data_IF_649748637804
#
_entry.id   IF_649748637804
#
_cell.length_a   1.000
_cell.length_b   1.000
_cell.length_c   1.000
_cell.angle_alpha   90.00
_cell.angle_beta   90.00
_cell.angle_gamma   90.00
#
_symmetry.space_group_name_H-M   'P 1'
#
loop_
_entity.id
_entity.type
_entity.pdbx_description
1 polymer ?
#
# COMPACT_ATOMS: atom_id res chain seq x y z
N UNK A 1 -82.19 1.32 20.56
CA UNK A 1 -81.68 0.48 19.36
C UNK A 1 -80.26 0.31 18.86
N UNK A 2 -79.75 -0.38 18.51
CA UNK A 2 -78.80 -0.78 17.22
C UNK A 2 -77.44 -0.04 18.06
N UNK A 3 -76.31 -0.77 18.27
CA UNK A 3 -75.14 -0.31 18.65
C UNK A 3 -73.92 -0.58 17.12
N UNK A 4 -73.45 0.33 17.10
CA UNK A 4 -71.69 0.63 16.80
C UNK A 4 -71.57 -0.27 15.80
N UNK A 5 -71.49 0.43 14.38
CA UNK A 5 -70.13 0.27 13.57
C UNK A 5 -68.77 0.10 14.30
N UNK A 6 -68.02 -0.70 14.28
CA UNK A 6 -66.56 -0.49 14.12
C UNK A 6 -65.26 -1.42 13.26
N UNK A 7 -65.79 -1.00 12.10
CA UNK A 7 -64.33 -2.08 11.37
C UNK A 7 -63.19 -1.23 12.00
N UNK A 8 -62.77 -2.17 13.02
CA UNK A 8 -61.44 -2.28 13.66
C UNK A 8 -60.45 -2.89 13.21
N UNK A 9 -59.62 -2.46 12.03
CA UNK A 9 -58.33 -3.53 11.70
C UNK A 9 -57.82 -2.48 10.71
N UNK A 10 -57.11 -1.34 10.42
CA UNK A 10 -55.99 -1.29 9.41
C UNK A 10 -54.98 -0.01 9.53
N UNK A 11 -54.96 -0.15 10.90
CA UNK A 11 -53.43 1.10 11.24
C UNK A 11 -52.41 0.31 11.89
N UNK A 12 -51.62 -0.38 11.46
CA UNK A 12 -50.90 -1.00 11.51
C UNK A 12 -49.91 0.36 10.99
N UNK A 13 -49.32 1.24 11.71
CA UNK A 13 -48.31 2.00 11.71
C UNK A 13 -47.14 1.31 11.16
N UNK A 14 -46.56 1.66 10.22
CA UNK A 14 -45.44 1.46 9.57
C UNK A 14 -44.41 2.23 10.00
N UNK A 15 -43.23 1.80 11.23
CA UNK A 15 -42.59 2.27 11.79
C UNK A 15 -41.54 1.50 10.90
N UNK A 16 -41.11 2.44 9.84
CA UNK A 16 -40.25 1.59 9.51
C UNK A 16 -39.33 2.51 9.84
N UNK A 17 -38.23 1.94 10.58
CA UNK A 17 -36.89 2.17 10.98
C UNK A 17 -35.97 2.57 9.64
N UNK A 18 -36.24 3.64 9.59
CA UNK A 18 -35.08 4.51 8.56
C UNK A 18 -34.02 4.56 8.92
N UNK A 19 -32.98 3.41 8.88
CA UNK A 19 -31.64 3.41 9.38
C UNK A 19 -31.11 4.76 8.64
N UNK A 20 -31.22 5.90 9.79
CA UNK A 20 -30.24 7.34 9.60
C UNK A 20 -29.15 6.66 9.03
N UNK A 21 -28.81 7.13 7.63
CA UNK A 21 -27.29 7.06 6.88
C UNK A 21 -27.00 7.81 7.15
N UNK A 22 -26.06 7.42 8.35
CA UNK A 22 -25.17 8.32 8.56
C UNK A 22 -23.98 8.48 7.84
N UNK A 23 -24.09 9.74 7.24
CA UNK A 23 -23.10 10.48 6.08
C UNK A 23 -21.52 10.11 6.55
N UNK A 24 -20.91 8.15 5.98
CA UNK A 24 -19.77 8.46 6.34
C UNK A 24 -18.86 9.56 5.87
N UNK A 25 -18.07 9.99 6.84
CA UNK A 25 -17.43 10.79 5.94
C UNK A 25 -16.30 10.43 4.92
N UNK A 26 -15.90 10.99 3.99
CA UNK A 26 -15.68 10.27 2.81
C UNK A 26 -13.89 10.77 2.92
N UNK A 27 -13.39 9.89 3.53
CA UNK A 27 -11.64 10.28 4.09
C UNK A 27 -11.34 9.59 2.82
N UNK A 28 -10.65 10.97 1.96
CA UNK A 28 -9.85 10.82 0.71
C UNK A 28 -8.79 10.55 1.38
N UNK A 29 -7.44 9.95 0.34
CA UNK A 29 -5.87 10.18 0.19
C UNK A 29 -5.68 12.12 0.47
N UNK A 30 -5.17 12.57 1.26
CA UNK A 30 -5.10 14.13 1.43
C UNK A 30 -4.20 14.40 0.60
N UNK A 31 -2.91 14.10 0.59
CA UNK A 31 -1.81 14.88 -0.01
C UNK A 31 -0.79 13.72 -0.45
N UNK A 32 0.21 13.84 -1.30
CA UNK A 32 0.75 13.22 -2.24
C UNK A 32 1.99 13.14 -2.66
N UNK A 33 2.92 12.52 -1.93
CA UNK A 33 4.08 12.58 -2.02
C UNK A 33 4.67 12.57 -3.56
N UNK A 34 5.56 13.16 -4.13
CA UNK A 34 6.51 12.61 -5.71
C UNK A 34 6.59 11.24 -5.49
N UNK A 35 6.96 10.64 -7.00
CA UNK A 35 7.12 9.47 -7.25
C UNK A 35 8.65 9.03 -6.99
N UNK A 36 9.09 7.98 -6.30
CA UNK A 36 10.26 7.95 -7.04
C UNK A 36 10.55 7.09 -8.19
N UNK A 37 11.53 7.68 -9.04
CA UNK A 37 11.71 7.16 -10.22
C UNK A 37 12.39 6.95 -11.03
N UNK A 38 14.10 7.47 -10.33
CA UNK A 38 15.29 6.44 -10.74
C UNK A 38 15.28 5.66 -9.68
N UNK A 39 15.70 4.68 -9.91
CA UNK A 39 16.79 3.68 -8.85
C UNK A 39 17.23 2.39 -9.54
N UNK A 40 18.27 2.08 -9.45
CA UNK A 40 18.84 0.94 -10.34
C UNK A 40 18.48 -0.53 -9.13
N UNK A 41 18.47 -1.71 -9.46
CA UNK A 41 18.40 -2.57 -9.16
C UNK A 41 19.91 -3.74 -9.16
N UNK A 42 20.45 -3.79 -8.02
CA UNK A 42 21.55 -4.51 -8.28
C UNK A 42 21.50 -5.85 -7.35
N UNK A 43 21.63 -7.28 -8.25
CA UNK A 43 21.47 -8.60 -7.17
C UNK A 43 22.43 -9.80 -7.52
N UNK A 44 22.97 -10.09 -6.99
CA UNK A 44 24.05 -11.16 -6.71
C UNK A 44 23.42 -12.48 -7.22
N UNK A 45 23.98 -13.16 -8.56
CA UNK A 45 22.99 -14.04 -8.73
C UNK A 45 24.18 -15.16 -8.98
N UNK A 46 23.36 -16.57 -7.73
CA UNK A 46 24.41 -17.19 -7.08
C UNK A 46 24.87 -18.26 -8.20
N UNK A 47 24.77 -18.59 -9.73
CA UNK A 47 24.37 -19.45 -10.62
C UNK A 47 25.44 -19.28 -11.44
N UNK A 48 25.72 -17.92 -11.52
CA UNK A 48 27.01 -16.96 -12.40
C UNK A 48 27.55 -16.56 -11.75
N UNK A 49 27.51 -16.57 -10.50
CA UNK A 49 28.51 -15.73 -9.38
C UNK A 49 28.85 -14.23 -9.79
N UNK A 50 27.94 -13.84 -10.10
CA UNK A 50 28.15 -12.29 -11.00
C UNK A 50 27.10 -11.05 -10.55
N UNK A 51 27.13 -9.89 -10.53
CA UNK A 51 26.27 -8.80 -10.52
C UNK A 51 25.73 -8.87 -11.50
N UNK A 52 23.80 -8.79 -11.43
CA UNK A 52 23.39 -8.47 -12.32
C UNK A 52 22.29 -6.93 -11.68
N UNK A 53 22.95 -5.97 -12.57
CA UNK A 53 22.74 -4.73 -13.01
C UNK A 53 21.27 -4.38 -13.78
N UNK A 54 20.60 -3.86 -13.24
CA UNK A 54 19.41 -3.52 -13.89
C UNK A 54 19.19 -1.81 -13.83
N UNK A 55 19.23 -0.68 -14.79
CA UNK A 55 18.95 0.74 -14.71
C UNK A 55 17.68 0.72 -14.91
N UNK A 56 16.86 1.94 -14.10
CA UNK A 56 15.80 2.47 -13.77
C UNK A 56 15.00 1.56 -13.85
N UNK A 57 15.37 0.14 -12.87
CA UNK A 57 14.24 -0.83 -12.16
C UNK A 57 12.97 -1.13 -11.91
N UNK A 58 12.95 0.29 -10.61
CA UNK A 58 11.46 0.79 -10.11
C UNK A 58 10.51 0.71 -11.17
N UNK A 59 10.60 1.40 -12.66
CA UNK A 59 9.48 2.04 -13.75
C UNK A 59 9.34 -0.07 -14.35
N UNK A 60 10.22 -0.56 -14.00
CA UNK A 60 9.90 -1.83 -14.59
C UNK A 60 9.52 -2.90 -13.78
N UNK A 61 9.97 -2.95 -12.52
CA UNK A 61 9.29 -3.79 -11.80
C UNK A 61 8.09 -2.90 -10.50
N UNK A 62 8.02 -1.71 -10.44
CA UNK A 62 7.51 -1.19 -9.20
C UNK A 62 7.48 0.28 -10.33
N UNK A 63 5.63 0.09 -10.54
CA UNK A 63 5.63 1.27 -11.48
C UNK A 63 5.07 2.64 -10.94
N UNK A 64 4.90 2.42 -9.37
CA UNK A 64 5.28 3.78 -8.38
C UNK A 64 5.51 3.26 -7.11
N UNK A 65 6.30 4.33 -6.52
CA UNK A 65 6.65 4.67 -5.46
C UNK A 65 6.54 5.68 -4.56
N UNK A 66 5.31 5.76 -3.76
CA UNK A 66 4.97 7.31 -3.18
C UNK A 66 4.73 7.13 -2.20
N UNK A 67 4.48 7.81 -1.14
CA UNK A 67 4.29 8.13 -0.01
C UNK A 67 2.63 9.43 -0.03
N UNK A 68 1.67 8.53 0.43
CA UNK A 68 0.38 9.69 0.64
C UNK A 68 -0.16 9.33 1.92
N UNK A 69 -1.12 10.60 2.45
CA UNK A 69 -1.40 10.60 4.08
C UNK A 69 -3.04 10.49 3.74
N UNK A 70 -3.27 9.57 5.02
CA UNK A 70 -4.73 9.61 5.51
C UNK A 70 -5.25 9.94 6.97
N UNK A 71 -6.61 10.71 7.27
CA UNK A 71 -6.48 11.33 8.45
C UNK A 71 -7.88 9.78 8.54
N UNK A 72 -7.52 9.12 10.23
CA UNK A 72 -8.74 8.59 10.45
C UNK A 72 -8.76 8.81 12.07
N UNK A 73 -9.66 8.74 12.75
CA UNK A 73 -10.16 9.13 13.87
C UNK A 73 -9.24 10.65 14.96
N UNK A 74 -8.86 11.49 13.55
CA UNK A 74 -8.15 12.70 14.37
C UNK A 74 -6.44 12.49 14.21
N UNK A 75 -6.03 10.82 13.91
CA UNK A 75 -4.92 10.23 13.67
C UNK A 75 -4.33 10.61 12.17
N UNK A 76 -2.99 10.98 11.99
CA UNK A 76 -2.50 10.90 10.59
C UNK A 76 -1.90 9.60 10.44
N UNK A 77 -1.69 8.90 8.79
CA UNK A 77 -1.09 7.94 8.76
C UNK A 77 -0.53 8.40 7.41
N UNK A 78 0.83 7.91 7.35
CA UNK A 78 1.39 7.78 5.87
C UNK A 78 1.32 6.45 5.48
N UNK A 79 0.82 6.30 4.11
CA UNK A 79 1.18 5.11 3.19
C UNK A 79 1.74 5.42 2.17
N UNK A 80 2.84 4.25 2.00
CA UNK A 80 3.70 4.24 1.17
C UNK A 80 2.81 3.44 0.31
N UNK A 81 2.43 3.83 -1.42
CA UNK A 81 1.56 3.39 -2.13
C UNK A 81 3.10 2.70 -3.31
N UNK A 82 2.80 1.06 -3.88
CA UNK A 82 3.23 0.68 -4.19
C UNK A 82 2.57 0.02 -5.83
N UNK A 83 2.55 -0.16 -6.76
CA UNK A 83 2.14 -0.66 -7.63
C UNK A 83 3.39 -2.21 -8.43
N UNK A 84 3.07 -2.91 -8.47
CA UNK A 84 3.82 -4.25 -9.48
C UNK A 84 3.21 -4.55 -10.19
N UNK A 85 3.70 -5.36 -11.28
CA UNK A 85 3.25 -5.83 -12.28
C UNK A 85 3.57 -7.11 -13.00
N UNK A 86 2.23 -7.74 -12.31
CA UNK A 86 2.31 -9.75 -12.90
C UNK A 86 1.89 -9.56 -14.28
N UNK A 87 2.62 -10.67 -14.65
CA UNK A 87 2.03 -11.01 -15.94
C UNK A 87 1.27 -12.30 -15.92
N UNK A 88 0.02 -12.79 -16.21
CA UNK A 88 -0.89 -14.20 -16.04
C UNK A 88 -1.14 -14.28 -17.68
N UNK A 89 -1.84 -14.98 -17.60
CA UNK A 89 -2.76 -15.70 -18.68
C UNK A 89 -3.77 -16.11 -18.25
N UNK A 90 -4.65 -16.18 -19.25
CA UNK A 90 -5.99 -16.29 -19.06
C UNK A 90 -6.40 -18.04 -19.51
N UNK A 91 -5.64 -18.84 -19.70
CA UNK A 91 -5.14 -20.08 -19.61
C UNK A 91 -3.75 -20.61 -18.93
N UNK A 92 -3.49 -20.41 -17.78
CA UNK A 92 -1.91 -20.79 -17.42
C UNK A 92 -1.47 -22.28 -17.85
N UNK A 93 -2.51 -23.20 -17.62
CA UNK A 93 -1.64 -24.44 -17.59
C UNK A 93 -1.38 -24.52 -19.41
N UNK A 94 -1.52 -24.38 -20.54
CA UNK A 94 -1.14 -23.52 -21.60
C UNK A 94 0.00 -22.11 -21.99
N UNK A 95 -0.19 -21.31 -21.13
CA UNK A 95 0.28 -19.79 -21.24
C UNK A 95 0.23 -19.22 -22.60
N UNK A 96 -1.84 -19.30 -22.50
CA UNK A 96 -2.23 -18.75 -23.78
C UNK A 96 -3.00 -17.79 -23.30
N UNK A 97 -3.18 -16.98 -24.07
CA UNK A 97 -3.69 -15.52 -23.35
C UNK A 97 -3.31 -14.41 -22.25
N UNK A 98 -2.15 -13.87 -22.63
CA UNK A 98 -1.19 -13.45 -21.90
C UNK A 98 -1.82 -11.77 -21.71
N UNK A 99 -1.53 -11.21 -20.14
CA UNK A 99 -2.52 -10.15 -19.71
C UNK A 99 -1.33 -9.78 -18.38
N UNK A 100 -1.10 -8.39 -18.76
CA UNK A 100 -0.82 -7.54 -17.01
C UNK A 100 -1.63 -7.20 -16.19
N UNK A 101 -1.34 -7.27 -15.13
CA UNK A 101 -2.31 -7.95 -14.29
C UNK A 101 -1.62 -6.64 -12.86
N UNK A 102 -1.70 -5.85 -12.80
CA UNK A 102 -1.37 -4.60 -11.94
C UNK A 102 -1.67 -5.10 -10.55
N UNK A 103 -0.75 -4.58 -9.32
CA UNK A 103 -1.10 -4.85 -8.25
C UNK A 103 -0.75 -3.96 -7.15
N UNK A 104 -1.80 -3.19 -6.66
CA UNK A 104 -1.52 -2.08 -6.03
C UNK A 104 -1.33 -2.40 -4.35
N UNK A 105 -0.16 -1.97 -3.68
CA UNK A 105 0.12 -2.58 -2.01
C UNK A 105 0.22 -0.89 -1.56
N UNK A 106 -0.66 -1.15 -0.16
CA UNK A 106 -0.17 0.50 0.67
C UNK A 106 0.51 -0.55 1.84
N UNK A 107 1.46 0.32 2.44
CA UNK A 107 1.85 -0.24 3.51
C UNK A 107 1.83 1.58 4.26
N UNK A 108 1.21 0.44 5.37
CA UNK A 108 0.76 1.48 6.66
C UNK A 108 1.88 1.93 7.51
N UNK A 109 2.03 3.20 7.80
CA UNK A 109 2.86 3.50 8.84
C UNK A 109 2.67 4.40 9.87
N UNK A 110 2.99 4.58 10.75
CA UNK A 110 2.46 5.58 12.05
C UNK A 110 3.59 6.84 11.74
N UNK A 111 3.31 7.53 12.43
CA UNK A 111 3.98 8.88 12.08
C UNK A 111 5.25 9.02 12.58
N UNK A 112 5.30 8.19 13.73
CA UNK A 112 6.87 7.79 14.62
C UNK A 112 7.91 6.85 13.38
N UNK A 113 7.42 5.54 12.39
CA UNK A 113 8.02 4.82 11.69
C UNK A 113 7.67 5.80 10.20
N UNK A 114 7.63 6.67 10.08
CA UNK A 114 7.19 8.07 8.35
C UNK A 114 8.79 8.56 9.49
N UNK A 115 8.51 9.16 10.21
CA UNK A 115 9.79 9.61 10.80
C UNK A 115 11.05 9.10 10.64
N UNK A 116 11.26 8.02 11.47
CA UNK A 116 12.15 7.27 11.77
C UNK A 116 12.78 6.70 10.33
N UNK A 117 12.31 6.58 9.30
CA UNK A 117 12.66 6.21 7.64
C UNK A 117 13.12 7.17 7.03
N UNK A 118 12.42 9.04 6.85
CA UNK A 118 12.73 9.47 6.84
C UNK A 118 14.17 9.88 7.06
N UNK A 119 14.53 9.99 8.75
CA UNK A 119 15.88 10.15 9.16
C UNK A 119 16.92 8.84 9.50
N UNK A 120 16.82 7.58 9.02
CA UNK A 120 17.61 6.83 9.09
C UNK A 120 19.25 7.22 7.96
N UNK A 121 20.05 6.78 9.00
CA UNK A 121 21.41 6.25 8.40
C UNK A 121 21.33 5.20 7.48
N UNK A 122 21.25 3.51 8.90
CA UNK A 122 20.98 2.68 8.23
C UNK A 122 19.77 2.20 9.18
N UNK A 123 19.20 1.38 8.87
CA UNK A 123 18.08 0.33 9.90
C UNK A 123 17.24 0.24 9.08
N UNK A 124 16.11 -0.38 9.58
CA UNK A 124 14.84 -0.96 9.58
C UNK A 124 13.72 -0.49 9.55
N UNK A 125 12.59 -0.36 8.97
CA UNK A 125 11.42 0.10 9.12
C UNK A 125 10.07 -0.71 8.67
N UNK A 126 9.04 -0.92 9.78
CA UNK A 126 8.00 -2.09 10.56
C UNK A 126 7.12 -1.34 9.76
N UNK A 127 6.02 -2.00 9.40
CA UNK A 127 4.43 -1.75 8.71
C UNK A 127 3.69 -2.81 8.31
N UNK A 128 2.55 -2.45 8.57
CA UNK A 128 1.47 -3.67 8.02
C UNK A 128 0.87 -3.18 6.82
N UNK A 129 1.02 -4.28 5.86
CA UNK A 129 0.28 -4.04 4.61
C UNK A 129 -0.78 -4.78 4.10
N UNK A 130 -1.33 -3.54 3.23
CA UNK A 130 -2.89 -3.68 2.41
C UNK A 130 -2.71 -3.91 1.45
N UNK A 131 -3.04 -5.01 0.73
CA UNK A 131 -3.13 -5.17 -0.78
C UNK A 131 -4.70 -5.12 -1.25
N UNK A 132 -4.82 -4.73 -2.90
CA UNK A 132 -5.83 -5.16 -3.52
C UNK A 132 -5.30 -5.51 -5.20
N UNK A 133 -6.28 -6.57 -5.39
CA UNK A 133 -5.45 -7.07 -6.65
C UNK A 133 -6.41 -6.23 -7.92
N UNK A 134 -7.43 -5.07 -7.70
CA UNK A 134 -7.90 -4.62 -8.13
C UNK A 134 -7.46 -3.22 -9.07
N UNK A 135 -7.61 -2.88 -9.97
CA UNK A 135 -7.08 -1.58 -11.08
C UNK A 135 -7.30 -0.08 -10.32
N UNK A 136 -7.76 0.36 -9.31
CA UNK A 136 -7.96 1.39 -8.73
C UNK A 136 -7.08 1.51 -7.42
N UNK A 137 -6.61 2.97 -7.30
CA UNK A 137 -6.02 3.11 -5.90
C UNK A 137 -7.17 3.73 -5.23
N UNK A 138 -8.71 4.01 -5.50
CA UNK A 138 -9.76 4.21 -4.51
C UNK A 138 -10.14 2.94 -4.29
N UNK A 139 -10.26 1.86 -4.45
CA UNK A 139 -10.13 0.63 -4.17
C UNK A 139 -8.88 0.35 -2.98
N UNK A 140 -8.13 0.90 -3.41
CA UNK A 140 -6.56 0.37 -2.36
C UNK A 140 -7.04 1.72 -1.04
N UNK A 141 -7.75 2.84 -0.95
CA UNK A 141 -8.21 3.34 -0.25
C UNK A 141 -9.18 2.65 0.66
N UNK A 142 -9.67 2.26 -0.13
CA UNK A 142 -11.27 1.57 0.87
C UNK A 142 -10.72 0.92 2.07
N UNK A 143 -9.69 -0.26 1.13
CA UNK A 143 -9.18 -1.21 1.83
C UNK A 143 -8.19 -0.51 3.24
N UNK A 144 -7.21 0.39 2.90
CA UNK A 144 -6.67 1.09 3.90
C UNK A 144 -7.70 1.38 5.41
N UNK A 145 -8.79 2.17 5.02
CA UNK A 145 -9.79 2.30 5.92
C UNK A 145 -10.35 0.92 6.48
N UNK A 146 -10.75 -0.19 5.80
CA UNK A 146 -10.94 -1.02 6.61
C UNK A 146 -10.31 -1.57 7.31
N UNK A 147 -8.61 -1.28 6.46
CA UNK A 147 -7.91 -1.85 8.07
C UNK A 147 -7.72 -1.02 9.18
N UNK A 148 -7.95 0.41 9.21
CA UNK A 148 -8.37 1.29 10.16
C UNK A 148 -8.83 1.21 10.89
N UNK A 149 -9.96 0.72 10.61
CA UNK A 149 -11.44 0.47 11.42
C UNK A 149 -11.35 -1.07 12.06
N UNK A 150 -10.40 -1.75 11.87
CA UNK A 150 -10.08 -3.26 12.36
C UNK A 150 -11.15 -4.16 11.85
N UNK A 151 -11.58 -4.22 10.67
CA UNK A 151 -12.62 -4.85 9.90
C UNK A 151 -12.17 -5.93 9.47
N UNK A 152 -10.68 -5.79 9.11
CA UNK A 152 -9.95 -7.27 9.00
C UNK A 152 -9.17 -8.06 9.47
N UNK A 153 -8.66 -8.78 9.48
CA UNK A 153 -8.40 -9.74 10.33
C UNK A 153 -7.03 -10.50 10.22
N UNK A 154 -6.77 -10.48 8.87
CA UNK A 154 -5.25 -10.69 8.39
C UNK A 154 -4.55 -9.58 7.43
N UNK A 155 -3.45 -9.45 8.66
CA UNK A 155 -2.50 -8.35 8.14
C UNK A 155 -0.82 -9.44 8.15
N UNK A 156 -0.05 -9.11 7.17
CA UNK A 156 1.15 -9.40 6.97
C UNK A 156 2.18 -8.12 7.58
N UNK A 157 3.32 -8.33 8.42
CA UNK A 157 4.28 -7.66 9.13
C UNK A 157 5.09 -7.02 7.67
N UNK A 158 5.56 -6.24 7.06
CA UNK A 158 6.83 -5.88 6.04
C UNK A 158 7.32 -5.22 6.66
N UNK A 159 8.57 -5.15 6.18
CA UNK A 159 10.22 -4.13 6.87
C UNK A 159 10.53 -3.68 5.47
N UNK A 160 11.10 -2.70 5.05
CA UNK A 160 11.77 -1.84 4.48
C UNK A 160 13.36 -1.80 5.21
N UNK A 161 14.22 -1.68 4.57
CA UNK A 161 15.67 -1.92 4.94
C UNK A 161 16.44 -0.47 4.09
N UNK A 162 16.91 0.04 4.54
CA UNK A 162 17.44 1.36 4.04
C UNK A 162 19.08 1.95 4.42
N UNK A 163 20.12 1.81 3.82
CA UNK A 163 21.33 2.16 3.68
C UNK A 163 21.52 3.10 3.40
N UNK A 164 21.80 4.43 4.12
CA UNK A 164 22.35 5.74 3.68
C UNK A 164 24.04 5.27 3.67
N UNK A 165 24.45 4.91 2.08
CA UNK A 165 26.12 4.90 1.78
C UNK A 165 26.86 6.11 1.96
N UNK A 166 26.57 7.04 1.71
CA UNK A 166 26.88 8.44 1.99
C UNK A 166 25.88 9.63 1.92
N UNK A 167 26.56 10.43 1.61
CA UNK A 167 25.59 12.17 1.59
C UNK A 167 25.09 12.08 0.00
N UNK A 168 25.85 11.23 -0.97
CA UNK A 168 24.97 11.13 -2.22
C UNK A 168 24.02 9.90 -2.67
N UNK A 169 24.39 9.06 -1.82
CA UNK A 169 23.72 7.45 -2.49
C UNK A 169 22.65 6.86 -1.22
N UNK A 170 21.96 6.62 -1.90
CA UNK A 170 20.71 5.28 -1.03
C UNK A 170 20.55 4.21 -1.25
N UNK A 171 20.98 3.20 -0.69
CA UNK A 171 20.46 1.80 -1.06
C UNK A 171 19.27 1.44 0.09
N UNK A 172 17.90 0.90 -0.50
CA UNK A 172 17.45 0.21 -0.41
C UNK A 172 16.49 -1.11 -0.76
N UNK A 173 16.27 -1.81 0.15
CA UNK A 173 15.48 -2.40 -0.15
C UNK A 173 13.72 -2.36 -0.53
N UNK A 174 13.06 -2.71 -1.39
CA UNK A 174 11.37 -2.30 -1.39
C UNK A 174 10.74 -3.05 -0.32
N UNK A 175 9.69 -3.23 0.27
CA UNK A 175 8.67 -3.67 1.14
C UNK A 175 8.90 -5.26 0.61
N UNK A 176 9.37 -6.44 2.06
CA UNK A 176 9.46 -7.40 2.03
C UNK A 176 8.44 -8.05 3.11
N UNK A 177 8.10 -9.11 3.01
CA UNK A 177 7.41 -10.14 4.19
C UNK A 177 8.33 -10.08 5.04
N UNK A 178 8.20 -9.42 6.58
CA UNK A 178 9.26 -10.05 7.31
C UNK A 178 9.60 -11.72 7.33
N UNK A 179 8.73 -12.59 7.51
CA UNK A 179 9.46 -13.78 7.20
C UNK A 179 9.85 -14.33 6.00
N UNK A 180 10.02 -13.81 5.11
CA UNK A 180 10.75 -13.93 3.56
C UNK A 180 11.76 -13.34 3.60
N UNK A 181 12.47 -12.87 4.86
CA UNK A 181 13.81 -12.47 5.21
C UNK A 181 14.70 -13.03 5.50
N UNK A 182 15.08 -13.92 4.39
CA UNK A 182 16.13 -15.07 3.86
C UNK A 182 17.05 -14.32 3.31
N UNK A 183 17.43 -13.57 2.77
CA UNK A 183 18.82 -13.41 1.81
C UNK A 183 19.40 -12.24 2.43
N UNK A 184 20.71 -11.84 2.39
CA UNK A 184 21.57 -10.87 3.03
C UNK A 184 20.93 -9.25 2.20
N UNK A 185 21.19 -8.19 2.84
CA UNK A 185 20.80 -6.83 2.29
C UNK A 185 21.80 -6.70 1.14
N UNK A 186 23.17 -7.23 1.30
CA UNK A 186 24.41 -6.84 0.28
C UNK A 186 24.32 -8.35 -0.91
N UNK A 187 23.15 -8.80 -1.03
CA UNK A 187 22.81 -9.53 -2.25
C UNK A 187 22.15 -9.03 -3.26
N UNK A 188 20.61 -8.03 -2.76
CA UNK A 188 19.88 -7.49 -3.63
C UNK A 188 19.64 -6.31 -3.05
N UNK A 189 19.84 -4.90 -3.87
CA UNK A 189 19.45 -3.81 -3.28
C UNK A 189 19.15 -2.82 -4.48
N UNK A 190 17.88 -2.21 -4.32
CA UNK A 190 18.01 -1.09 -4.96
C UNK A 190 18.93 0.34 -4.62
N UNK A 191 19.38 0.88 -5.43
CA UNK A 191 20.45 2.03 -5.37
C UNK A 191 20.21 3.47 -6.17
N UNK A 192 19.69 5.06 -5.44
CA UNK A 192 19.40 6.08 -6.14
C UNK A 192 20.04 6.95 -5.57
N UNK A 193 19.76 8.38 -5.88
CA UNK A 193 20.68 9.27 -5.09
C UNK A 193 19.77 9.97 -4.01
N UNK A 194 20.48 10.31 -2.76
CA UNK A 194 19.76 10.78 -1.89
C UNK A 194 19.03 11.61 -2.19
N UNK A 195 18.93 12.78 -3.26
CA UNK A 195 18.16 13.57 -3.55
C UNK A 195 16.74 13.49 -3.81
N UNK A 196 17.29 11.94 -4.64
CA UNK A 196 15.62 11.32 -5.43
C UNK A 196 15.11 10.83 -4.16
N UNK A 197 15.91 10.05 -3.60
CA UNK A 197 15.19 9.16 -2.16
C UNK A 197 14.27 10.15 -1.35
N UNK A 198 14.75 11.26 -1.20
CA UNK A 198 14.36 12.28 -0.17
C UNK A 198 13.01 12.85 -0.67
N UNK A 199 12.84 12.97 -2.28
CA UNK A 199 11.66 13.11 -2.66
C UNK A 199 10.22 12.55 -2.02
N UNK A 200 10.36 11.44 -1.78
CA UNK A 200 9.21 10.54 -1.34
C UNK A 200 8.63 11.15 0.31
N UNK A 201 8.95 11.97 1.07
CA UNK A 201 8.68 12.46 2.10
C UNK A 201 8.27 14.12 1.57
N UNK A 202 8.46 14.26 0.48
CA UNK A 202 8.18 16.14 0.59
C UNK A 202 6.68 15.88 0.09
N UNK A 203 5.69 15.69 1.16
CA UNK A 203 4.13 15.42 1.36
C UNK A 203 3.47 16.84 0.67
N UNK A 204 2.79 17.11 0.19
CA UNK A 204 1.96 18.53 -0.26
C UNK A 204 0.91 17.85 -0.73
#
# INVERSE_FOLDING_TARGET
MKKLIIYGFILISGFGYGQERVDGTIINFKEKGPILSEANLYRYDKDTEKWVEKLNALQNYYGLINFRTIEYNNVMYYVLCSNTVEVRYKYPAISEGRYINPIYNAYIFSEAEFLKLKNLGEGVSDFDEVRTTHLDLEELRIQVLSYLKGEKTHYEKFIMKIKKENDLIVRFRCPEKYESWTQPFEKKYFETSLVEFNKLFLIE
#
